data_IF_912732475203
#
_entry.id   IF_912732475203
#
_cell.length_a   1.000
_cell.length_b   1.000
_cell.length_c   1.000
_cell.angle_alpha   90.00
_cell.angle_beta   90.00
_cell.angle_gamma   90.00
#
_symmetry.space_group_name_H-M   'P 1'
#
loop_
_entity.id
_entity.type
_entity.pdbx_description
1 polymer ?
#
# COMPACT_ATOMS: atom_id res chain seq x y z
N UNK A 1 -6.99 12.61 -17.20
CA UNK A 1 -6.66 12.72 -16.25
C UNK A 1 -6.10 11.36 -15.47
N UNK A 2 -5.20 10.85 -15.16
CA UNK A 2 -5.74 9.22 -14.29
C UNK A 2 -6.51 9.29 -13.14
N UNK A 3 -7.32 8.29 -13.23
CA UNK A 3 -8.03 8.29 -11.69
C UNK A 3 -7.91 8.29 -9.95
N UNK A 4 -8.32 8.99 -9.23
CA UNK A 4 -7.86 9.55 -8.67
C UNK A 4 -6.94 11.04 -8.09
N UNK A 5 -6.55 11.63 -9.59
CA UNK A 5 -5.89 12.79 -9.80
C UNK A 5 -6.93 13.53 -10.17
N UNK A 6 -6.72 15.20 -9.67
CA UNK A 6 -7.29 16.38 -10.42
C UNK A 6 -5.56 16.98 -10.42
N UNK A 7 -6.34 17.93 -11.55
CA UNK A 7 -5.53 19.32 -11.63
C UNK A 7 -5.90 20.87 -11.37
N UNK A 8 -5.69 21.43 -11.03
CA UNK A 8 -5.80 22.39 -10.47
C UNK A 8 -5.20 23.73 -11.72
N UNK A 9 -5.73 24.36 -12.44
CA UNK A 9 -5.46 25.21 -13.37
C UNK A 9 -5.01 26.62 -12.26
N UNK A 10 -5.36 27.06 -11.20
CA UNK A 10 -5.01 28.08 -10.63
C UNK A 10 -3.28 28.11 -10.18
N UNK A 11 -3.48 26.87 -9.93
CA UNK A 11 -1.67 26.83 -9.08
C UNK A 11 -0.83 25.83 -9.78
N UNK A 12 -1.13 25.18 -10.91
CA UNK A 12 -0.57 24.33 -11.51
C UNK A 12 -0.44 23.17 -11.25
N UNK A 13 -0.95 22.76 -10.07
CA UNK A 13 -0.92 21.26 -9.01
C UNK A 13 -1.56 20.26 -9.67
N UNK A 14 -0.60 18.99 -9.67
CA UNK A 14 -1.60 17.32 -9.78
C UNK A 14 -1.88 16.93 -8.46
N UNK A 15 -2.92 16.89 -7.94
CA UNK A 15 -2.99 16.23 -7.11
C UNK A 15 -4.09 14.98 -6.59
N UNK A 16 -3.82 14.22 -5.78
CA UNK A 16 -4.98 13.23 -4.86
C UNK A 16 -4.51 11.91 -5.05
N UNK A 17 -4.92 10.96 -4.72
CA UNK A 17 -4.55 9.72 -4.49
C UNK A 17 -5.12 8.47 -6.04
N UNK A 18 -3.99 8.29 -6.85
CA UNK A 18 -4.06 7.56 -7.67
C UNK A 18 -4.78 6.27 -7.48
N UNK A 19 -5.78 5.87 -8.09
CA UNK A 19 -6.22 4.45 -7.62
C UNK A 19 -6.23 3.18 -9.23
N UNK A 20 -5.65 3.82 -9.92
CA UNK A 20 -5.00 2.39 -11.52
C UNK A 20 -3.74 2.49 -11.22
N UNK A 21 -3.28 1.49 -11.50
CA UNK A 21 -2.26 1.20 -11.82
C UNK A 21 -1.57 1.38 -13.36
N UNK A 22 -0.40 2.07 -13.56
CA UNK A 22 -0.34 2.37 -15.54
C UNK A 22 0.34 3.12 -15.35
N UNK A 23 1.09 2.99 -17.10
CA UNK A 23 1.73 4.51 -17.25
C UNK A 23 0.35 5.30 -18.31
N UNK A 24 0.07 6.26 -17.86
CA UNK A 24 -0.72 7.40 -18.25
C UNK A 24 0.42 8.76 -18.69
N UNK A 25 -0.38 8.81 -20.31
CA UNK A 25 0.13 10.18 -21.11
C UNK A 25 -0.75 11.08 -20.47
N UNK A 26 0.01 12.84 -20.15
CA UNK A 26 -0.82 13.64 -19.88
C UNK A 26 -0.37 14.71 -20.37
N UNK A 27 -0.74 15.42 -21.09
CA UNK A 27 -0.50 16.97 -21.84
C UNK A 27 -1.05 18.05 -20.67
N UNK A 28 -0.57 19.09 -20.91
CA UNK A 28 -0.40 20.27 -20.13
C UNK A 28 -0.45 21.44 -21.14
N UNK A 29 -1.65 22.38 -21.33
CA UNK A 29 -1.63 23.26 -22.26
C UNK A 29 -1.48 24.40 -21.34
N UNK A 30 -0.84 26.31 -21.72
CA UNK A 30 -1.43 27.03 -21.09
C UNK A 30 -1.43 28.04 -22.52
N UNK A 31 -2.43 28.92 -22.17
CA UNK A 31 -2.79 30.24 -23.18
C UNK A 31 -2.81 31.37 -22.79
N UNK A 32 -2.13 32.17 -23.91
CA UNK A 32 -2.10 33.82 -23.21
C UNK A 32 -2.94 34.62 -24.24
N UNK A 33 -4.03 33.99 -24.58
CA UNK A 33 -5.09 34.82 -25.61
C UNK A 33 -5.18 34.62 -26.59
N UNK A 34 -3.15 34.81 -27.67
CA UNK A 34 -2.73 35.14 -28.63
C UNK A 34 -2.39 33.41 -28.80
N UNK A 35 -1.61 32.73 -28.26
CA UNK A 35 -1.09 31.22 -28.69
C UNK A 35 -1.20 30.91 -27.14
N UNK A 36 -1.23 29.04 -28.24
CA UNK A 36 -1.17 27.99 -27.09
C UNK A 36 -0.49 27.29 -27.27
N UNK A 37 0.59 26.89 -26.22
CA UNK A 37 1.61 25.93 -25.85
C UNK A 37 1.05 25.20 -25.46
N UNK A 38 1.66 23.60 -25.72
CA UNK A 38 1.64 22.49 -25.07
C UNK A 38 2.64 21.33 -24.74
N UNK A 39 3.13 20.62 -23.67
CA UNK A 39 3.89 20.23 -23.29
C UNK A 39 3.30 18.68 -22.32
N UNK A 40 3.30 17.29 -22.93
CA UNK A 40 3.49 16.18 -22.90
C UNK A 40 4.34 15.77 -21.56
N UNK A 41 3.73 15.03 -20.33
CA UNK A 41 4.72 13.74 -19.89
C UNK A 41 4.28 12.50 -20.12
N UNK A 42 4.92 11.57 -19.05
CA UNK A 42 4.36 10.27 -19.17
C UNK A 42 4.13 10.52 -17.38
N UNK A 43 3.26 9.70 -16.49
CA UNK A 43 2.91 9.43 -15.28
C UNK A 43 3.11 8.04 -15.22
N UNK A 44 3.90 6.92 -14.48
CA UNK A 44 4.26 5.75 -14.15
C UNK A 44 3.14 5.63 -12.40
N UNK A 45 2.24 5.13 -12.62
CA UNK A 45 1.65 4.77 -11.13
C UNK A 45 2.07 3.24 -10.69
N UNK A 46 2.63 3.06 -9.91
CA UNK A 46 2.96 1.71 -9.70
C UNK A 46 2.54 1.13 -8.31
N UNK A 47 1.61 -0.25 -8.17
CA UNK A 47 1.42 -0.44 -6.88
C UNK A 47 2.35 -0.49 -5.74
N UNK A 48 1.68 0.48 -4.58
CA UNK A 48 2.92 0.02 -3.40
C UNK A 48 2.69 -1.14 -2.77
N UNK A 49 3.67 -1.87 -3.21
CA UNK A 49 3.79 -3.12 -2.32
C UNK A 49 3.85 -3.51 -0.75
N UNK A 50 2.69 -3.04 -0.28
CA UNK A 50 2.30 -3.16 1.15
C UNK A 50 1.11 -3.90 1.27
N UNK A 51 0.98 -5.07 0.38
CA UNK A 51 -0.72 -5.90 0.95
C UNK A 51 -0.30 -6.27 2.58
N UNK A 52 -1.19 -5.57 3.17
CA UNK A 52 -1.05 -6.49 4.80
C UNK A 52 -1.71 -7.93 4.72
N UNK A 53 -1.15 -8.68 5.17
CA UNK A 53 -1.07 -9.81 5.25
C UNK A 53 -1.70 -10.43 6.61
N UNK A 54 -2.80 -11.59 6.78
CA UNK A 54 -3.30 -11.78 8.31
C UNK A 54 -1.83 -12.29 8.67
N UNK A 55 -1.91 -11.99 10.26
CA UNK A 55 -1.05 -13.10 10.85
C UNK A 55 -0.82 -14.34 10.64
N UNK A 56 0.24 -15.40 10.28
CA UNK A 56 0.20 -16.74 9.88
C UNK A 56 0.47 -17.17 10.95
N UNK A 57 -0.36 -18.76 11.23
CA UNK A 57 0.29 -19.87 12.39
C UNK A 57 1.32 -20.37 11.86
N UNK A 58 2.54 -20.62 12.90
CA UNK A 58 4.19 -21.25 12.26
C UNK A 58 4.04 -21.80 13.46
N UNK A 59 3.37 -22.52 14.06
CA UNK A 59 2.97 -23.09 15.47
C UNK A 59 4.24 -24.44 15.58
N UNK A 60 4.80 -24.54 17.02
CA UNK A 60 5.55 -26.02 17.46
C UNK A 60 3.98 -26.30 18.45
N UNK A 61 2.82 -25.44 18.30
CA UNK A 61 1.95 -25.55 19.42
C UNK A 61 1.33 -27.10 18.68
N UNK A 62 1.65 -28.06 19.08
CA UNK A 62 0.60 -29.37 18.93
C UNK A 62 -0.59 -29.55 20.14
N UNK A 63 -1.73 -29.97 20.07
CA UNK A 63 -3.14 -30.45 20.31
C UNK A 63 -3.38 -32.19 20.39
N UNK A 64 -3.70 -32.22 21.84
CA UNK A 64 -3.50 -31.71 22.66
C UNK A 64 -2.34 -31.32 23.34
N UNK A 65 -2.23 -30.26 24.40
CA UNK A 65 -1.35 -30.57 25.09
C UNK A 65 -1.88 -30.64 26.88
N UNK A 66 -1.30 -31.81 26.99
CA UNK A 66 -1.01 -32.62 28.04
C UNK A 66 -0.15 -32.30 28.73
N UNK A 67 -0.78 -32.51 30.43
CA UNK A 67 0.33 -31.42 31.69
C UNK A 67 -0.46 -32.44 33.21
N UNK A 68 0.46 -32.92 33.76
CA UNK A 68 0.16 -33.24 35.12
C UNK A 68 -0.44 -32.07 36.43
N UNK A 69 -1.12 -32.52 37.34
CA UNK A 69 -1.33 -31.58 38.47
C UNK A 69 -0.24 -31.29 39.17
N UNK A 70 -0.15 -30.16 40.00
CA UNK A 70 1.02 -29.84 40.59
C UNK A 70 2.54 -29.07 40.02
N UNK A 71 2.37 -29.08 38.74
CA UNK A 71 3.43 -28.66 38.09
C UNK A 71 3.06 -27.29 37.51
N UNK A 72 4.35 -26.26 37.53
CA UNK A 72 4.29 -25.18 36.78
C UNK A 72 4.50 -25.51 35.12
N UNK A 73 3.42 -24.81 34.60
CA UNK A 73 3.34 -24.46 33.58
C UNK A 73 4.08 -23.46 32.72
N UNK A 74 4.75 -23.55 31.61
CA UNK A 74 5.26 -22.69 30.42
C UNK A 74 5.26 -22.88 29.09
N UNK A 75 3.92 -22.24 28.49
CA UNK A 75 4.34 -22.45 26.84
C UNK A 75 4.20 -21.36 25.96
N UNK A 76 5.67 -21.24 25.56
CA UNK A 76 5.64 -20.28 24.65
C UNK A 76 4.68 -19.65 23.63
N UNK A 77 3.68 -19.73 23.79
CA UNK A 77 3.08 -18.83 22.50
C UNK A 77 3.69 -17.42 21.64
N UNK A 78 4.20 -16.91 22.35
CA UNK A 78 4.89 -15.61 21.00
C UNK A 78 5.34 -15.92 19.95
N UNK A 79 5.47 -17.03 19.73
CA UNK A 79 6.36 -17.64 18.45
C UNK A 79 5.37 -18.53 17.64
N UNK A 80 3.87 -18.36 18.35
CA UNK A 80 2.95 -19.47 17.43
C UNK A 80 2.70 -19.02 16.21
N UNK A 81 2.60 -17.31 16.29
CA UNK A 81 1.84 -16.31 15.28
C UNK A 81 3.69 -15.62 14.67
N UNK A 82 3.45 -15.26 13.41
CA UNK A 82 4.45 -14.39 12.99
C UNK A 82 3.42 -13.44 11.76
N UNK A 83 3.56 -12.36 12.09
CA UNK A 83 3.13 -11.09 10.69
C UNK A 83 4.77 -11.06 9.91
N UNK A 84 4.24 -11.44 9.27
CA UNK A 84 5.47 -11.43 7.90
C UNK A 84 5.81 -9.83 7.54
N UNK A 85 5.26 -9.22 8.17
CA UNK A 85 5.37 -7.49 8.29
C UNK A 85 5.62 -6.91 9.28
N UNK A 86 6.08 -7.75 10.37
CA UNK A 86 6.58 -6.94 11.71
C UNK A 86 5.77 -5.77 11.82
N UNK A 87 4.43 -5.45 12.03
CA UNK A 87 3.69 -4.48 12.34
C UNK A 87 3.07 -4.63 13.60
N UNK A 88 3.52 -3.71 14.32
CA UNK A 88 2.84 -3.81 16.05
C UNK A 88 1.28 -3.95 16.35
#
# INVERSE_FOLDING_TARGET
MPAGLDFDPTTGVISGTPTNIGQFGITIGTSDSQSTVYRGFYLQINSSATVNLPPVVVSNLSSPITRDIYQTISIPAAYAFTDPKDDP
#
